data_IF_137590087752
#
_entry.id   IF_137590087752
#
_cell.length_a   1.000
_cell.length_b   1.000
_cell.length_c   1.000
_cell.angle_alpha   90.00
_cell.angle_beta   90.00
_cell.angle_gamma   90.00
#
_symmetry.space_group_name_H-M   'P 1'
#
loop_
_entity.id
_entity.type
_entity.pdbx_description
1 polymer ?
#
# COMPACT_ATOMS: atom_id res chain seq x y z
N UNK A 1 -3.73 20.18 -10.16
CA UNK A 1 -3.00 19.34 -8.85
C UNK A 1 -3.88 18.35 -7.98
N UNK A 2 -4.37 17.25 -7.55
CA UNK A 2 -5.15 16.09 -7.10
C UNK A 2 -4.01 15.71 -5.77
N UNK A 3 -4.72 15.47 -5.26
CA UNK A 3 -4.76 14.18 -4.32
C UNK A 3 -5.68 12.95 -3.97
N UNK A 4 -4.96 11.83 -3.79
CA UNK A 4 -5.95 10.56 -3.51
C UNK A 4 -5.72 10.54 -2.13
N UNK A 5 -6.64 10.42 -1.01
CA UNK A 5 -6.19 10.21 0.26
C UNK A 5 -6.69 8.60 0.51
N UNK A 6 -6.49 7.56 -0.22
CA UNK A 6 -6.95 5.92 0.31
C UNK A 6 -6.74 5.48 -1.20
N UNK A 7 -5.36 4.59 -1.22
CA UNK A 7 -5.34 3.93 -1.90
C UNK A 7 -4.85 2.63 -1.02
N UNK A 8 -5.08 1.81 -1.98
CA UNK A 8 -3.73 0.58 -1.72
C UNK A 8 -2.75 0.21 -3.16
N UNK A 9 -1.53 0.21 -3.27
CA UNK A 9 -0.73 0.48 -4.32
C UNK A 9 -0.76 -1.36 -4.64
N UNK A 10 -1.11 -2.61 -3.54
CA UNK A 10 -0.68 -3.48 -3.71
C UNK A 10 -1.78 -4.13 -4.80
N UNK A 11 -3.02 -3.43 -4.63
CA UNK A 11 -4.17 -3.61 -5.33
C UNK A 11 -4.16 -2.57 -6.62
N UNK A 12 -4.92 -3.29 -7.65
CA UNK A 12 -4.90 -3.43 -9.25
C UNK A 12 -6.43 -2.94 -8.96
N UNK A 13 -7.51 -2.58 -8.38
CA UNK A 13 -8.91 -2.29 -9.37
C UNK A 13 -9.27 -2.92 -9.87
N UNK A 14 -9.36 -4.42 -10.57
CA UNK A 14 -9.92 -5.31 -10.96
C UNK A 14 -9.54 -6.69 -10.08
N UNK A 15 -8.79 -7.71 -9.56
CA UNK A 15 -9.06 -8.64 -8.94
C UNK A 15 -8.19 -8.83 -7.74
N UNK A 16 -8.43 -7.98 -6.23
CA UNK A 16 -7.24 -8.14 -5.27
C UNK A 16 -6.95 -9.38 -5.08
N UNK A 17 -6.94 -10.69 -5.28
CA UNK A 17 -6.47 -12.13 -5.20
C UNK A 17 -5.20 -12.11 -6.10
N UNK A 18 -5.45 -11.91 -7.46
CA UNK A 18 -4.43 -11.39 -8.41
C UNK A 18 -3.07 -10.59 -8.20
N UNK A 19 -3.96 -9.80 -7.64
CA UNK A 19 -2.87 -8.36 -7.44
C UNK A 19 -2.19 -8.79 -6.11
N UNK A 20 -2.90 -9.25 -5.12
CA UNK A 20 -1.23 -9.52 -4.57
C UNK A 20 -0.98 -10.59 -4.03
N UNK A 21 -1.37 -11.54 -5.24
CA UNK A 21 -0.59 -12.90 -5.35
C UNK A 21 0.82 -12.54 -6.42
N UNK A 22 0.55 -11.30 -7.19
CA UNK A 22 1.94 -10.51 -7.85
C UNK A 22 2.88 -9.99 -6.91
N UNK A 23 2.01 -9.79 -5.95
CA UNK A 23 3.53 -9.16 -4.99
C UNK A 23 3.81 -10.01 -3.84
N UNK A 24 3.91 -11.40 -3.73
CA UNK A 24 3.75 -12.32 -2.95
C UNK A 24 5.21 -12.54 -2.63
N UNK A 25 6.29 -12.71 -2.95
CA UNK A 25 7.56 -12.88 -3.18
C UNK A 25 8.42 -11.61 -3.00
N UNK A 26 7.99 -10.41 -2.91
CA UNK A 26 8.24 -9.36 -2.76
C UNK A 26 7.63 -8.05 -3.68
N UNK A 27 8.04 -6.96 -3.51
CA UNK A 27 7.27 -5.68 -4.06
C UNK A 27 7.44 -5.97 -5.84
N UNK A 28 7.22 -5.71 -6.36
CA UNK A 28 7.32 -6.25 -8.27
C UNK A 28 7.38 -4.39 -8.67
N UNK A 29 8.67 -3.91 -9.02
CA UNK A 29 9.07 -2.43 -9.50
C UNK A 29 7.87 -2.24 -10.94
N UNK A 30 8.58 -3.41 -11.52
CA UNK A 30 7.20 -3.34 -13.11
C UNK A 30 6.21 -3.32 -13.22
N UNK A 31 5.25 -3.77 -12.05
CA UNK A 31 4.04 -3.03 -11.38
C UNK A 31 3.98 -2.06 -11.34
N UNK A 32 4.73 -1.34 -10.10
CA UNK A 32 4.60 -0.12 -9.15
C UNK A 32 4.45 0.94 -10.50
N UNK A 33 5.71 0.83 -10.77
CA UNK A 33 6.07 2.11 -11.63
C UNK A 33 5.19 2.62 -12.40
N UNK A 34 4.17 1.51 -13.59
CA UNK A 34 3.54 2.53 -14.25
C UNK A 34 2.34 2.57 -14.04
N UNK A 35 1.51 2.03 -12.35
CA UNK A 35 0.74 2.93 -11.62
C UNK A 35 1.19 4.23 -11.28
N UNK A 36 2.37 4.27 -10.92
CA UNK A 36 2.85 6.17 -10.39
C UNK A 36 2.93 6.97 -11.50
N UNK A 37 3.48 6.33 -12.42
CA UNK A 37 3.37 7.25 -13.97
C UNK A 37 1.63 7.60 -14.42
N UNK A 38 1.26 6.66 -14.08
CA UNK A 38 -0.18 6.63 -14.44
C UNK A 38 -0.99 8.06 -13.02
N UNK A 39 -0.90 7.94 -12.34
CA UNK A 39 -1.71 8.72 -11.43
C UNK A 39 -0.79 10.11 -11.50
N UNK A 40 0.32 10.35 -11.63
CA UNK A 40 1.30 11.50 -12.40
C UNK A 40 0.94 12.18 -13.92
N UNK A 41 0.22 10.81 -14.08
CA UNK A 41 -0.10 12.16 -15.75
C UNK A 41 -1.39 12.25 -15.69
N UNK A 42 -2.07 12.04 -14.53
CA UNK A 42 -3.45 12.57 -14.38
C UNK A 42 -3.15 13.84 -13.43
N UNK A 43 -2.15 14.07 -13.37
CA UNK A 43 -2.41 15.40 -12.44
C UNK A 43 -2.47 15.06 -10.69
N UNK A 44 -1.88 13.91 -10.23
CA UNK A 44 -1.81 13.51 -9.17
C UNK A 44 -0.73 13.88 -8.72
N UNK A 45 -0.56 14.53 -7.42
CA UNK A 45 1.26 14.89 -6.82
C UNK A 45 1.27 14.31 -5.45
N UNK A 46 0.05 13.41 -4.49
CA UNK A 46 -0.26 13.08 -3.24
C UNK A 46 -1.16 12.03 -3.13
N UNK A 47 -0.65 10.83 -3.29
CA UNK A 47 -0.89 9.60 -2.39
C UNK A 47 -0.56 9.52 -1.13
N UNK A 48 -1.82 9.11 -0.59
CA UNK A 48 -1.73 8.29 0.51
C UNK A 48 -2.44 6.73 1.00
N UNK A 49 -1.40 5.92 0.67
CA UNK A 49 -1.67 4.70 0.90
C UNK A 49 -2.12 4.00 2.22
N UNK A 50 -3.06 3.31 2.54
CA UNK A 50 -3.28 2.48 3.26
C UNK A 50 -3.09 1.74 3.73
N UNK A 51 -1.73 0.89 3.21
CA UNK A 51 -0.51 -0.05 3.84
C UNK A 51 -0.95 -1.47 2.78
N UNK A 52 -0.10 -2.14 3.18
CA UNK A 52 -0.04 -3.61 3.25
C UNK A 52 1.06 -4.62 3.73
N UNK A 53 0.68 -5.16 3.66
CA UNK A 53 1.82 -6.82 4.80
C UNK A 53 3.25 -6.95 3.85
N UNK A 54 3.34 -6.43 2.59
CA UNK A 54 3.88 -7.10 1.73
C UNK A 54 4.93 -6.04 1.60
N UNK A 55 5.14 -5.26 1.76
CA UNK A 55 6.17 -3.97 1.87
C UNK A 55 5.98 -3.07 0.15
N UNK A 56 4.82 -3.41 -0.31
CA UNK A 56 4.44 -2.95 -1.52
C UNK A 56 3.99 -1.17 -1.74
N UNK A 57 3.76 -0.86 -0.82
CA UNK A 57 3.48 0.92 -0.11
C UNK A 57 4.67 1.22 0.14
N UNK A 58 5.50 0.76 1.13
CA UNK A 58 6.78 1.15 1.54
C UNK A 58 7.74 1.30 0.07
N UNK A 59 7.92 0.44 -0.83
CA UNK A 59 8.48 0.37 -1.96
C UNK A 59 7.94 1.37 -3.05
N UNK A 60 7.23 1.54 -3.09
CA UNK A 60 6.34 3.01 -3.83
C UNK A 60 6.44 4.16 -3.56
N UNK A 61 6.19 4.23 -2.04
CA UNK A 61 7.33 5.41 -1.26
C UNK A 61 8.77 5.91 -1.54
N UNK A 62 9.45 5.02 -1.74
CA UNK A 62 10.95 5.09 -2.22
C UNK A 62 10.79 5.01 -3.41
N UNK A 63 10.09 5.07 -4.52
CA UNK A 63 9.65 5.45 -5.72
C UNK A 63 9.43 6.52 -6.26
N UNK A 64 8.41 6.81 -5.47
CA UNK A 64 7.23 8.01 -5.77
C UNK A 64 8.06 9.06 -5.86
N UNK A 65 9.39 9.86 -5.17
CA UNK A 65 9.70 10.97 -5.76
C UNK A 65 10.40 11.03 -6.54
N UNK A 66 10.60 10.19 -7.55
CA UNK A 66 10.69 10.22 -8.79
C UNK A 66 9.83 10.32 -10.28
N UNK A 67 8.52 10.78 -9.79
CA UNK A 67 7.66 10.96 -10.52
C UNK A 67 7.24 12.42 -9.53
N UNK A 68 7.56 13.32 -8.77
CA UNK A 68 6.86 14.09 -8.06
C UNK A 68 5.86 14.04 -7.07
N UNK A 69 5.85 12.90 -6.69
CA UNK A 69 4.87 12.33 -5.94
C UNK A 69 4.93 12.07 -4.87
N UNK A 70 4.37 13.05 -3.74
CA UNK A 70 4.50 12.79 -2.11
C UNK A 70 3.56 12.05 -1.88
N UNK A 71 4.72 10.65 -1.58
CA UNK A 71 3.63 9.14 -1.05
C UNK A 71 3.44 9.25 0.75
N UNK A 72 2.89 8.78 1.29
CA UNK A 72 2.74 9.17 2.78
C UNK A 72 1.67 6.96 2.75
N UNK A 73 2.25 6.15 3.64
CA UNK A 73 2.25 4.63 3.88
C UNK A 73 2.39 4.68 5.46
N UNK A 74 0.94 3.86 6.26
CA UNK A 74 1.06 3.81 7.14
C UNK A 74 2.34 2.37 7.39
N UNK A 75 2.51 1.71 6.50
CA UNK A 75 3.39 0.47 6.04
C UNK A 75 2.48 -0.55 6.14
N UNK A 76 2.02 -0.92 7.01
CA UNK A 76 0.58 -1.77 6.97
C UNK A 76 -0.52 -1.92 7.82
N UNK A 77 -1.62 -1.98 7.54
CA UNK A 77 -2.70 -2.05 8.03
C UNK A 77 -2.88 -2.62 9.51
N UNK A 78 -3.14 -2.45 10.50
CA UNK A 78 -3.48 -3.25 11.86
C UNK A 78 -5.16 -3.57 11.86
N UNK A 79 -5.05 -4.93 12.47
CA UNK A 79 -6.69 -5.31 12.39
C UNK A 79 -6.81 -6.17 13.80
N UNK A 80 -7.60 -5.78 14.75
CA UNK A 80 -7.84 -7.37 15.89
C UNK A 80 -8.22 -8.71 15.20
N UNK A 81 -7.41 -9.55 15.58
CA UNK A 81 -8.02 -10.62 15.48
C UNK A 81 -9.29 -11.28 15.36
N UNK A 82 -9.50 -11.78 14.23
CA UNK A 82 -10.64 -12.24 14.26
C UNK A 82 -12.02 -10.98 13.64
N UNK A 83 -11.20 -10.12 12.97
CA UNK A 83 -12.32 -8.78 12.37
C UNK A 83 -11.76 -8.47 11.17
N UNK A 84 -12.47 -7.83 10.10
CA UNK A 84 -12.16 -7.51 9.08
C UNK A 84 -10.64 -7.06 9.20
N UNK A 85 -9.40 -7.55 7.49
CA UNK A 85 -8.35 -6.94 7.62
C UNK A 85 -7.39 -8.16 7.08
N UNK A 86 -7.51 -8.88 7.36
CA UNK A 86 -6.55 -10.30 6.92
C UNK A 86 -6.21 -10.62 5.87
N UNK A 87 -6.70 -9.91 5.13
CA UNK A 87 -6.41 -9.84 3.10
C UNK A 87 -4.84 -9.34 3.37
N UNK A 88 -4.58 -8.14 3.47
CA UNK A 88 -3.56 -6.85 3.55
C UNK A 88 -3.08 -6.53 4.86
N UNK A 89 -3.43 -6.97 5.90
CA UNK A 89 -2.61 -6.30 7.56
C UNK A 89 -2.36 -7.72 8.23
N UNK A 90 -1.98 -6.47 9.41
CA UNK A 90 -1.32 -7.60 10.64
C UNK A 90 -2.18 -7.48 11.97
N UNK A 91 -2.35 -8.80 12.37
CA UNK A 91 -3.56 -9.10 13.55
C UNK A 91 -3.00 -8.41 14.47
N UNK A 92 -3.49 -8.15 15.56
CA UNK A 92 -3.24 -8.18 17.30
C UNK A 92 -4.47 -8.81 18.09
N UNK A 93 -4.48 -9.72 18.87
CA UNK A 93 -5.36 -9.90 19.70
C UNK A 93 -5.01 -9.32 21.50
N UNK A 94 -4.03 -8.75 21.67
CA UNK A 94 -3.55 -7.90 22.87
C UNK A 94 -3.35 -6.69 22.81
N UNK A 95 -3.48 -5.73 23.57
CA UNK A 95 -3.06 -4.30 23.58
C UNK A 95 -1.30 -4.46 23.50
N UNK A 96 -0.69 -5.83 24.02
CA UNK A 96 0.63 -5.39 24.25
C UNK A 96 1.40 -6.24 22.91
N UNK A 97 0.38 -6.82 21.97
CA UNK A 97 0.82 -7.00 20.59
C UNK A 97 0.55 -5.68 19.93
N UNK A 98 -0.22 -5.27 19.84
CA UNK A 98 -0.92 -3.76 19.28
C UNK A 98 -0.02 -3.12 19.33
N UNK A 99 0.45 -2.91 20.63
CA UNK A 99 1.65 -1.75 20.87
C UNK A 99 3.18 -2.30 20.29
N UNK A 100 3.29 -3.31 19.59
CA UNK A 100 4.64 -3.62 19.28
C UNK A 100 4.44 -3.82 17.82
N UNK A 101 3.28 -3.34 17.00
CA UNK A 101 2.95 -3.50 15.61
C UNK A 101 3.30 -1.71 15.48
N UNK A 102 3.06 -0.93 16.07
CA UNK A 102 2.93 0.41 16.11
C UNK A 102 4.78 0.65 16.50
#
# INVERSE_FOLDING_TARGET
MYADCHIHMVLDGVYYKDAIAAHRQGPREDLIRPRLEAYRSLGFTYLRDGGDRWGVGRFARDLAGAYGIIYRTPLFPIYKRGHYGGFIGRSFDTMEAYKALV
#
